data_IF_043409394888
#
_entry.id   IF_043409394888
#
_cell.length_a   1.000
_cell.length_b   1.000
_cell.length_c   1.000
_cell.angle_alpha   90.00
_cell.angle_beta   90.00
_cell.angle_gamma   90.00
#
_symmetry.space_group_name_H-M   'P 1'
#
loop_
_entity.id
_entity.type
_entity.pdbx_description
1 polymer ?
#
# COMPACT_ATOMS: atom_id res chain seq x y z
N UNK A 1 -7.00 5.71 6.37
CA UNK A 1 -6.08 4.80 7.50
C UNK A 1 -7.70 5.29 8.16
N UNK A 2 -7.68 3.82 9.04
CA UNK A 2 -8.61 4.26 9.92
C UNK A 2 -7.93 4.13 11.13
N UNK A 3 -8.32 4.68 12.76
CA UNK A 3 -8.10 4.47 14.04
C UNK A 3 -8.19 2.81 14.17
N UNK A 4 -7.02 2.58 14.68
CA UNK A 4 -6.69 1.26 15.20
C UNK A 4 -5.98 0.53 13.70
N UNK A 5 -6.32 0.84 12.81
CA UNK A 5 -5.00 0.00 11.50
C UNK A 5 -3.77 0.10 12.16
N UNK A 6 -3.32 -1.36 12.29
CA UNK A 6 -2.10 -2.04 12.18
C UNK A 6 -1.06 -1.85 11.34
N UNK A 7 0.07 -0.94 11.07
CA UNK A 7 0.69 -1.18 9.74
C UNK A 7 2.33 -1.21 10.07
N UNK A 8 3.25 -1.45 9.58
CA UNK A 8 4.44 -1.75 9.03
C UNK A 8 5.17 -0.88 9.12
N UNK A 9 6.38 0.01 10.03
CA UNK A 9 6.79 0.83 9.69
C UNK A 9 8.62 0.54 8.92
N UNK A 10 8.77 1.62 8.37
CA UNK A 10 10.47 1.39 8.25
C UNK A 10 11.00 2.68 8.43
N UNK A 11 12.03 2.84 8.56
CA UNK A 11 13.26 4.14 8.62
C UNK A 11 13.49 4.48 7.53
N UNK A 12 13.06 5.79 7.85
CA UNK A 12 13.75 7.39 6.88
C UNK A 12 12.86 8.19 7.15
N UNK A 13 13.82 9.32 7.92
CA UNK A 13 13.26 10.70 7.85
C UNK A 13 12.45 11.47 6.53
N UNK A 14 11.44 12.26 6.94
CA UNK A 14 10.99 13.34 5.78
C UNK A 14 11.63 14.73 6.24
N UNK A 15 12.24 15.08 5.12
CA UNK A 15 13.55 16.21 5.10
C UNK A 15 13.40 17.49 5.84
N UNK A 16 12.16 17.59 5.40
CA UNK A 16 10.76 18.51 5.41
C UNK A 16 10.88 18.75 6.58
N UNK A 17 10.31 17.81 7.56
CA UNK A 17 8.86 17.67 8.58
C UNK A 17 9.95 17.37 9.65
N UNK A 18 9.97 18.35 10.85
CA UNK A 18 10.79 18.06 12.00
C UNK A 18 9.80 16.85 12.49
N UNK A 19 9.92 15.65 13.15
CA UNK A 19 9.30 14.61 14.18
C UNK A 19 9.21 13.59 13.16
N UNK A 20 9.10 13.41 11.96
CA UNK A 20 8.41 12.48 11.23
C UNK A 20 9.68 11.86 10.62
N UNK A 21 10.29 10.92 11.51
CA UNK A 21 11.63 10.20 11.00
C UNK A 21 11.29 8.83 10.40
N UNK A 22 10.20 8.04 10.42
CA UNK A 22 9.67 6.99 9.89
C UNK A 22 8.73 7.02 8.85
N UNK A 23 8.49 6.39 7.61
CA UNK A 23 7.61 5.97 6.94
C UNK A 23 6.25 4.55 6.83
N UNK A 24 5.49 4.72 6.25
CA UNK A 24 4.62 3.81 6.58
C UNK A 24 4.81 2.12 5.10
N UNK A 25 5.01 1.41 5.64
CA UNK A 25 5.13 0.35 4.23
C UNK A 25 3.85 0.21 3.52
N UNK A 26 4.15 0.14 2.20
CA UNK A 26 2.17 0.27 1.71
C UNK A 26 2.39 -0.73 1.30
N UNK A 27 1.32 -1.55 0.80
CA UNK A 27 0.65 -2.79 0.38
C UNK A 27 0.82 -3.95 1.69
N UNK A 28 1.34 -3.80 2.81
CA UNK A 28 1.27 -4.61 3.84
C UNK A 28 0.31 -4.02 4.92
N UNK A 29 -0.39 -5.73 5.78
CA UNK A 29 -1.57 -5.07 6.95
C UNK A 29 -2.53 -4.20 6.28
N UNK A 30 -3.02 -2.99 7.10
CA UNK A 30 -4.12 -2.64 7.08
C UNK A 30 -3.83 -1.35 5.99
N UNK A 31 -2.57 -0.80 5.17
CA UNK A 31 -2.40 0.05 4.82
C UNK A 31 -2.28 -0.55 3.01
N UNK A 32 -3.22 -0.04 2.60
CA UNK A 32 -3.54 -0.26 0.99
C UNK A 32 -2.29 0.23 0.11
N UNK A 33 -2.43 -0.50 -0.68
CA UNK A 33 -1.32 -0.29 -2.31
C UNK A 33 -1.79 1.36 -3.12
N UNK A 34 -1.11 2.16 -3.71
CA UNK A 34 -1.58 3.21 -4.93
C UNK A 34 -2.07 2.65 -5.47
N UNK A 35 -3.29 3.12 -5.94
CA UNK A 35 -3.25 2.78 -7.19
C UNK A 35 -3.05 3.45 -8.59
N UNK A 36 -3.41 2.41 -9.62
CA UNK A 36 -3.03 2.84 -11.05
C UNK A 36 -1.31 3.16 -11.43
N UNK A 37 -0.76 3.24 -10.40
CA UNK A 37 1.23 3.57 -9.96
C UNK A 37 1.96 2.44 -10.69
N UNK A 38 1.99 2.96 -12.22
CA UNK A 38 2.69 2.54 -13.56
C UNK A 38 4.55 2.47 -12.97
N UNK A 39 5.15 3.49 -12.26
CA UNK A 39 6.52 3.71 -12.49
C UNK A 39 6.92 3.70 -10.32
N UNK A 40 7.86 2.86 -9.98
CA UNK A 40 8.32 3.05 -8.67
C UNK A 40 7.47 2.06 -7.95
N UNK A 41 6.41 0.90 -8.22
CA UNK A 41 5.42 0.23 -7.65
C UNK A 41 5.70 -0.85 -6.41
N UNK A 42 6.84 -1.19 -6.75
CA UNK A 42 7.49 -1.70 -5.22
C UNK A 42 7.31 -1.32 -3.89
N UNK A 43 7.60 0.26 -3.89
CA UNK A 43 7.85 1.60 -3.05
C UNK A 43 6.21 1.49 -2.15
N UNK A 44 5.49 1.90 -3.02
CA UNK A 44 3.99 1.75 -3.06
C UNK A 44 3.07 0.81 -3.06
N UNK A 45 3.37 -0.47 -3.07
CA UNK A 45 2.54 -1.78 -2.78
C UNK A 45 1.64 -1.80 -4.25
N UNK A 46 1.90 -0.93 -5.03
CA UNK A 46 1.03 -1.30 -6.51
C UNK A 46 1.51 -2.65 -7.28
N UNK A 47 0.26 -3.28 -7.43
CA UNK A 47 0.48 -4.68 -8.37
C UNK A 47 1.03 -4.27 -9.87
N UNK A 48 1.66 -5.18 -10.64
CA UNK A 48 1.77 -5.29 -11.61
C UNK A 48 0.34 -5.07 -12.58
N UNK A 49 -0.01 -4.30 -13.72
CA UNK A 49 -1.47 -4.30 -14.05
C UNK A 49 -0.74 -5.27 -15.30
N UNK A 50 -1.65 -6.35 -15.37
CA UNK A 50 -1.28 -7.51 -16.13
C UNK A 50 -1.98 -7.30 -17.74
N UNK A 51 -0.70 -6.99 -18.65
CA UNK A 51 -1.08 -6.48 -20.24
C UNK A 51 -1.63 -7.71 -20.66
N UNK A 52 -3.19 -7.66 -20.69
CA UNK A 52 -4.31 -8.75 -21.89
C UNK A 52 -4.13 -10.13 -21.42
N UNK A 53 -4.30 -10.62 -20.39
CA UNK A 53 -4.17 -11.87 -20.35
C UNK A 53 -3.67 -12.19 -18.98
N UNK A 54 -4.51 -12.54 -17.75
CA UNK A 54 -4.45 -13.63 -16.47
C UNK A 54 -4.88 -13.32 -15.19
N UNK A 55 -4.88 -12.07 -15.22
CA UNK A 55 -5.45 -11.75 -13.76
C UNK A 55 -5.16 -11.78 -12.54
N UNK A 56 -4.78 -11.67 -10.89
CA UNK A 56 -6.02 -11.51 -10.26
C UNK A 56 -5.84 -10.54 -9.69
N UNK A 57 -6.81 -9.07 -8.98
CA UNK A 57 -7.22 -8.46 -8.20
C UNK A 57 -7.59 -10.11 -7.14
N UNK A 58 -6.93 -9.99 -5.81
CA UNK A 58 -7.24 -10.81 -4.44
C UNK A 58 -7.37 -9.96 -2.93
N UNK A 59 -8.81 -9.72 -2.52
CA UNK A 59 -9.60 -10.66 -2.32
C UNK A 59 -10.80 -9.66 -1.46
N UNK A 60 -11.97 -9.20 -2.50
CA UNK A 60 -13.27 -8.89 -1.38
C UNK A 60 -13.73 -10.25 -0.78
N UNK A 61 -13.47 -10.31 0.38
CA UNK A 61 -14.60 -11.41 1.29
C UNK A 61 -15.59 -10.87 1.10
N UNK A 62 -17.02 -11.44 0.90
CA UNK A 62 -18.28 -10.78 0.93
C UNK A 62 -18.53 -10.40 1.95
N UNK A 63 -19.40 -9.61 1.93
CA UNK A 63 -20.70 -9.39 2.81
C UNK A 63 -21.94 -9.97 2.43
N UNK A 64 -22.57 -10.63 3.58
CA UNK A 64 -23.75 -11.32 3.16
C UNK A 64 -24.90 -9.93 3.56
N UNK A 65 -26.29 -10.06 2.45
CA UNK A 65 -27.39 -9.65 3.24
C UNK A 65 -27.90 -10.83 4.25
#
# INVERSE_FOLDING_TARGET
>A
LQEHSIVLIRGGRVKDLPGVRYHIVRGTLDSAGVNDRRQSRSKYGAKRPKAAGAGGGSTAKGGKK
#
